data_IF_198375193932
#
_entry.id   IF_198375193932
#
_cell.length_a   1.000
_cell.length_b   1.000
_cell.length_c   1.000
_cell.angle_alpha   90.00
_cell.angle_beta   90.00
_cell.angle_gamma   90.00
#
_symmetry.space_group_name_H-M   'P 1'
#
loop_
_entity.id
_entity.type
_entity.pdbx_description
1 polymer ?
#
# COMPACT_ATOMS: atom_id res chain seq x y z
N UNK A 1 -4.61 6.46 2.96
CA UNK A 1 -3.57 7.64 3.34
C UNK A 1 -2.36 7.24 2.20
N UNK A 2 -2.27 8.38 1.56
CA UNK A 2 -0.91 8.34 0.15
C UNK A 2 0.13 8.58 1.14
N UNK A 3 1.25 8.60 0.04
CA UNK A 3 2.89 8.66 0.83
C UNK A 3 3.30 9.08 1.65
N UNK A 4 3.81 8.66 2.89
CA UNK A 4 3.83 9.78 4.12
C UNK A 4 5.66 10.17 4.08
N UNK A 5 5.72 11.08 3.81
CA UNK A 5 6.69 11.59 3.57
C UNK A 5 7.85 12.31 4.64
N UNK A 6 8.52 11.65 5.31
CA UNK A 6 9.75 11.92 6.59
C UNK A 6 9.18 12.30 7.23
N UNK A 7 9.42 13.25 8.30
CA UNK A 7 9.03 13.45 9.31
C UNK A 7 7.95 14.36 9.40
N UNK A 8 7.44 15.10 8.45
CA UNK A 8 6.39 15.77 8.53
C UNK A 8 5.33 14.84 7.87
N UNK A 9 5.25 14.65 6.98
CA UNK A 9 4.28 13.25 6.83
C UNK A 9 3.58 12.50 8.60
N UNK A 10 4.86 12.10 8.98
CA UNK A 10 4.54 11.44 10.07
C UNK A 10 3.94 11.97 11.46
N UNK A 11 4.44 13.30 11.19
CA UNK A 11 3.85 13.96 12.45
C UNK A 11 1.93 14.65 12.28
N UNK A 12 2.08 14.68 11.28
CA UNK A 12 0.38 14.63 10.44
C UNK A 12 0.02 13.33 11.08
N UNK A 13 0.43 12.22 10.12
CA UNK A 13 -0.32 10.89 10.85
C UNK A 13 -0.60 10.87 11.97
N UNK A 14 0.49 11.03 13.27
CA UNK A 14 0.63 11.37 14.73
C UNK A 14 -0.49 11.61 15.37
N UNK A 15 -0.67 13.26 14.62
CA UNK A 15 -1.93 13.72 15.32
C UNK A 15 -3.36 13.50 14.43
N UNK A 16 -3.29 13.06 13.49
CA UNK A 16 -4.70 13.24 12.88
C UNK A 16 -5.03 11.16 12.75
N UNK A 17 -4.70 10.85 12.49
CA UNK A 17 -5.41 9.34 12.58
C UNK A 17 -6.55 8.89 13.47
N UNK A 18 -5.63 8.92 14.74
CA UNK A 18 -6.79 8.58 15.89
C UNK A 18 -7.68 9.75 15.86
N UNK A 19 -8.05 10.62 15.50
CA UNK A 19 -9.65 11.79 15.68
C UNK A 19 -10.22 11.47 14.25
N UNK A 20 -9.64 10.79 13.11
CA UNK A 20 -10.28 10.60 11.79
C UNK A 20 -10.82 9.51 12.24
N UNK A 21 -10.88 8.48 12.52
CA UNK A 21 -10.91 6.82 13.07
C UNK A 21 -11.69 7.47 14.03
N UNK A 22 -11.91 8.14 14.62
CA UNK A 22 -12.52 8.02 15.68
C UNK A 22 -14.65 8.78 14.89
N UNK A 23 -13.76 10.17 14.39
CA UNK A 23 -15.01 10.80 13.58
C UNK A 23 -15.74 10.44 12.55
N UNK A 24 -14.93 9.73 11.57
CA UNK A 24 -15.81 9.01 10.12
C UNK A 24 -15.98 7.63 10.46
N UNK A 25 -15.81 7.15 11.36
CA UNK A 25 -15.73 5.95 11.81
C UNK A 25 -15.24 4.87 10.77
N UNK A 26 -14.08 5.03 11.27
CA UNK A 26 -13.34 4.04 9.89
C UNK A 26 -12.58 3.06 10.87
N UNK A 27 -12.99 1.74 9.87
CA UNK A 27 -12.82 0.09 9.96
C UNK A 27 -11.28 0.07 9.81
N UNK A 28 -10.29 0.58 8.97
CA UNK A 28 -9.18 -0.34 8.18
C UNK A 28 -8.79 1.14 7.38
N UNK A 29 -7.39 1.06 8.20
CA UNK A 29 -6.13 2.57 7.85
C UNK A 29 -4.89 1.71 7.22
N UNK A 30 -5.46 2.31 5.97
CA UNK A 30 -3.74 1.53 4.93
C UNK A 30 -3.49 2.88 4.58
N UNK A 31 -2.32 2.54 4.62
CA UNK A 31 -1.00 4.01 4.11
C UNK A 31 0.24 3.62 3.45
N UNK A 32 0.44 4.38 2.55
CA UNK A 32 2.02 4.18 1.94
C UNK A 32 2.70 4.81 2.90
N UNK A 33 4.02 4.34 2.93
CA UNK A 33 5.43 4.28 3.83
C UNK A 33 6.54 4.23 3.36
N UNK A 34 6.43 3.94 1.80
CA UNK A 34 7.85 3.67 1.05
C UNK A 34 8.82 5.53 1.37
N UNK A 35 8.13 6.53 1.84
CA UNK A 35 8.68 7.36 1.93
C UNK A 35 9.11 8.11 3.45
N UNK A 36 8.71 7.32 4.28
CA UNK A 36 8.35 7.97 5.71
C UNK A 36 10.24 7.91 6.31
N UNK A 37 11.22 6.99 5.92
CA UNK A 37 12.24 7.12 6.58
C UNK A 37 13.10 8.36 6.06
N UNK A 38 12.85 9.40 5.94
CA UNK A 38 14.16 11.03 5.81
C UNK A 38 13.24 11.20 4.48
N UNK A 39 12.28 10.76 3.34
CA UNK A 39 12.10 11.31 2.57
C UNK A 39 12.10 9.88 1.53
N UNK A 40 13.04 8.62 1.66
CA UNK A 40 13.26 7.66 1.22
C UNK A 40 13.12 6.20 1.72
N UNK A 41 12.82 5.36 1.19
CA UNK A 41 12.62 4.12 2.52
C UNK A 41 11.66 4.04 3.52
N UNK A 42 11.41 2.83 4.37
CA UNK A 42 11.43 2.52 6.08
C UNK A 42 12.06 2.02 6.68
N UNK A 43 11.68 2.61 7.61
CA UNK A 43 12.92 1.51 8.60
C UNK A 43 12.16 0.81 10.07
N UNK A 44 12.53 -0.10 10.22
CA UNK A 44 11.85 -0.90 11.59
C UNK A 44 11.05 0.20 12.70
N UNK A 45 11.72 0.22 13.09
CA UNK A 45 11.39 1.92 14.18
C UNK A 45 10.40 2.70 13.44
N UNK A 46 10.40 2.98 12.53
CA UNK A 46 9.74 4.08 12.36
C UNK A 46 8.35 3.74 11.88
N UNK A 47 8.12 1.81 10.82
CA UNK A 47 7.22 1.23 10.74
C UNK A 47 6.39 0.95 11.81
N UNK A 48 7.19 0.66 13.17
CA UNK A 48 6.49 -0.13 14.30
C UNK A 48 5.82 1.38 15.01
N UNK A 49 6.45 2.75 14.99
CA UNK A 49 5.81 3.58 15.52
C UNK A 49 4.71 4.00 14.34
N UNK A 50 4.60 3.84 13.08
CA UNK A 50 3.16 4.25 12.40
C UNK A 50 2.23 3.12 12.57
N UNK A 51 2.37 2.15 12.92
CA UNK A 51 1.59 0.65 13.48
C UNK A 51 1.03 1.25 14.92
N UNK A 52 1.49 1.99 15.36
CA UNK A 52 1.15 2.06 16.73
C UNK A 52 0.53 3.75 16.59
N UNK A 53 0.49 4.08 15.67
CA UNK A 53 -0.75 5.29 15.65
C UNK A 53 -1.77 5.28 14.92
N UNK A 54 -2.07 3.43 14.92
CA UNK A 54 -3.20 3.04 14.06
C UNK A 54 -3.27 3.43 12.50
N UNK A 55 -2.27 2.45 12.48
CA UNK A 55 -1.82 2.33 10.77
C UNK A 55 -2.28 0.58 10.94
N UNK A 56 -3.31 0.31 10.24
CA UNK A 56 -3.07 -1.35 9.85
C UNK A 56 -2.72 -2.01 9.13
N UNK A 57 -2.29 -1.21 7.73
CA UNK A 57 -1.56 -2.06 6.50
C UNK A 57 -0.87 -0.95 6.13
N UNK A 58 0.43 -1.15 5.64
CA UNK A 58 1.64 -0.40 5.15
C UNK A 58 2.14 -0.72 3.97
N UNK A 59 1.25 -0.10 3.00
CA UNK A 59 1.92 -0.32 1.59
C UNK A 59 3.43 0.33 1.08
N UNK A 60 3.92 -0.05 -0.21
CA UNK A 60 5.18 0.82 -0.24
C UNK A 60 5.14 1.11 -2.04
N UNK A 61 6.64 0.57 -2.29
CA UNK A 61 6.59 1.12 -3.98
C UNK A 61 7.97 1.36 -4.36
N UNK A 62 8.69 1.98 -5.34
CA UNK A 62 9.99 1.89 -5.58
C UNK A 62 10.88 1.88 -4.56
N UNK A 63 10.89 3.02 -3.61
CA UNK A 63 11.92 3.06 -2.55
C UNK A 63 11.85 2.19 -1.44
N UNK A 64 10.83 1.06 -1.58
CA UNK A 64 10.94 -0.26 -0.53
C UNK A 64 12.73 -0.37 -0.28
N UNK A 65 13.35 -0.68 -0.78
CA UNK A 65 14.48 -1.08 -0.27
C UNK A 65 16.15 -0.43 -0.22
N UNK A 66 15.07 0.96 -0.06
CA UNK A 66 15.98 2.54 0.16
C UNK A 66 17.06 2.30 1.07
N UNK A 67 16.18 1.47 2.59
CA UNK A 67 16.97 1.25 3.48
C UNK A 67 16.97 -0.08 3.86
N UNK A 68 18.38 -0.79 4.24
CA UNK A 68 19.15 -1.62 4.02
C UNK A 68 18.08 -2.97 4.97
N UNK A 69 17.83 -2.45 6.32
CA UNK A 69 16.90 -2.91 7.22
C UNK A 69 15.69 -3.35 6.90
N UNK A 70 14.90 -2.36 5.94
CA UNK A 70 13.73 -2.85 5.59
C UNK A 70 13.58 -4.46 4.98
N UNK A 71 14.74 -5.09 4.45
CA UNK A 71 14.70 -6.31 3.78
C UNK A 71 14.38 -7.19 4.90
N UNK A 72 15.30 -7.14 6.21
CA UNK A 72 14.79 -7.68 7.56
C UNK A 72 12.97 -7.19 7.94
N UNK A 73 12.70 -5.99 8.09
CA UNK A 73 11.48 -6.04 8.40
C UNK A 73 10.35 -6.40 7.97
N UNK A 74 10.58 -6.32 6.33
CA UNK A 74 9.51 -6.77 5.69
C UNK A 74 9.13 -8.31 5.80
N UNK A 75 10.05 -9.32 6.79
CA UNK A 75 10.38 -10.24 6.73
C UNK A 75 9.39 -10.95 7.74
N UNK A 76 9.59 -10.14 8.96
CA UNK A 76 8.83 -10.16 10.27
C UNK A 76 7.37 -9.61 10.31
N UNK A 77 6.72 -8.55 9.40
CA UNK A 77 6.09 -7.64 9.83
C UNK A 77 4.99 -7.86 8.59
N UNK A 78 3.99 -8.99 8.78
CA UNK A 78 3.65 -9.41 7.75
C UNK A 78 2.14 -8.14 6.99
N UNK A 79 2.17 -6.94 7.69
CA UNK A 79 1.01 -6.01 7.49
C UNK A 79 2.01 -4.80 6.62
N UNK A 80 3.47 -5.39 6.29
CA UNK A 80 3.96 -4.44 5.71
C UNK A 80 4.04 -4.66 4.34
N UNK A 81 3.17 -4.58 3.17
CA UNK A 81 3.60 -5.40 1.92
C UNK A 81 4.26 -4.53 0.92
N UNK A 82 4.86 -4.88 0.38
CA UNK A 82 5.67 -4.28 -1.15
C UNK A 82 4.88 -4.78 -2.24
N UNK A 83 5.23 -3.76 -3.66
CA UNK A 83 4.29 -4.07 -4.61
C UNK A 83 4.43 -5.66 -4.76
N UNK A 84 3.45 -6.65 -5.71
CA UNK A 84 3.57 -7.82 -5.92
C UNK A 84 4.33 -8.19 -7.00
N UNK A 85 4.29 -6.99 -8.03
CA UNK A 85 4.71 -7.24 -9.05
C UNK A 85 6.52 -7.14 -9.15
N UNK A 86 7.21 -7.40 -8.38
CA UNK A 86 8.66 -7.18 -7.97
C UNK A 86 9.18 -9.22 -8.42
N UNK A 87 9.92 -8.98 -9.06
CA UNK A 87 10.50 -10.75 -9.04
C UNK A 87 10.00 -11.28 -8.13
N UNK A 88 10.19 -12.73 -8.72
CA UNK A 88 9.96 -14.23 -7.64
C UNK A 88 10.79 -14.21 -6.82
N UNK A 89 11.03 -14.38 -5.18
CA UNK A 89 11.95 -14.67 -4.49
C UNK A 89 12.40 -12.78 -3.77
N UNK A 90 11.64 -11.75 -3.98
CA UNK A 90 11.58 -10.92 -3.20
C UNK A 90 11.17 -10.64 -1.91
N UNK A 91 11.99 -10.44 -0.78
CA UNK A 91 11.60 -10.37 0.39
C UNK A 91 10.17 -10.09 0.38
N UNK A 92 9.19 -10.48 1.69
CA UNK A 92 8.20 -9.86 2.05
C UNK A 92 6.71 -10.54 0.81
N UNK A 93 5.69 -9.91 1.31
CA UNK A 93 4.37 -10.41 0.28
C UNK A 93 4.27 -8.66 -0.48
N UNK A 94 3.05 -9.27 -1.78
CA UNK A 94 2.53 -8.37 -2.40
C UNK A 94 1.20 -8.47 -1.76
N UNK A 95 0.28 -9.04 -1.02
CA UNK A 95 -0.40 -8.74 -0.55
C UNK A 95 -0.89 -9.70 0.96
N UNK A 96 -1.74 -8.38 1.73
CA UNK A 96 -2.32 -9.28 3.08
C UNK A 96 -3.57 -9.10 3.24
N UNK A 97 -4.46 -9.99 4.14
CA UNK A 97 -5.70 -10.52 4.36
C UNK A 97 -5.79 -10.18 6.07
N UNK A 98 -6.50 -9.21 6.04
CA UNK A 98 -6.48 -8.81 7.91
C UNK A 98 -8.06 -8.54 8.21
N UNK A 99 -7.84 -8.32 9.46
CA UNK A 99 -9.68 -7.98 9.84
C UNK A 99 -9.62 -6.58 10.11
N UNK A 100 -10.95 -6.08 10.01
CA UNK A 100 -11.80 -4.42 9.77
C UNK A 100 -11.76 -4.49 11.21
N UNK A 101 -11.62 -3.30 11.86
CA UNK A 101 -12.38 -3.76 13.24
C UNK A 101 -13.38 -3.68 13.42
N UNK A 102 -14.45 -3.92 12.73
CA UNK A 102 -15.92 -4.58 12.47
C UNK A 102 -16.04 -6.20 12.39
N UNK A 103 -14.71 -6.46 11.94
CA UNK A 103 -13.86 -7.92 11.92
C UNK A 103 -14.77 -8.74 10.60
N UNK A 104 -14.77 -7.42 9.57
CA UNK A 104 -14.70 -7.92 8.08
C UNK A 104 -13.48 -8.50 7.62
N UNK A 105 -13.43 -9.50 6.69
CA UNK A 105 -11.87 -9.68 6.31
C UNK A 105 -11.69 -8.81 4.83
N UNK A 106 -10.48 -8.07 4.95
CA UNK A 106 -10.25 -6.90 3.83
C UNK A 106 -8.83 -7.56 3.22
N UNK A 107 -8.68 -7.66 2.13
CA UNK A 107 -7.54 -7.65 1.40
C UNK A 107 -7.34 -6.49 0.69
N UNK A 108 -5.89 -6.37 1.33
CA UNK A 108 -4.85 -4.83 0.53
C UNK A 108 -4.08 -5.75 -0.08
N UNK A 109 -4.17 -5.48 -1.86
CA UNK A 109 -3.13 -5.63 -3.03
C UNK A 109 -1.98 -4.54 -3.17
N UNK A 110 -0.79 -4.51 -3.29
CA UNK A 110 0.15 -3.79 -3.47
C UNK A 110 0.52 -4.15 -4.79
N UNK A 111 0.48 -3.34 -6.03
CA UNK A 111 1.39 -3.43 -7.40
C UNK A 111 1.81 -1.85 -7.47
N UNK A 112 3.28 -1.64 -8.72
CA UNK A 112 3.81 -0.78 -9.25
C UNK A 112 3.58 -0.89 -10.83
N UNK A 113 3.18 0.34 -11.05
CA UNK A 113 3.45 0.78 -12.30
C UNK A 113 4.55 0.62 -13.25
N UNK A 114 4.87 0.66 -14.56
CA UNK A 114 6.14 0.92 -15.57
C UNK A 114 6.42 1.91 -16.19
N UNK A 115 4.81 2.57 -16.71
CA UNK A 115 5.94 3.42 -17.44
C UNK A 115 6.33 4.98 -16.46
N UNK A 116 7.77 4.98 -17.00
CA UNK A 116 8.67 5.77 -16.18
C UNK A 116 9.17 5.63 -14.87
N UNK A 117 9.04 3.92 -14.74
CA UNK A 117 9.47 3.20 -13.73
C UNK A 117 10.19 2.44 -13.62
N UNK A 118 10.52 1.45 -12.58
CA UNK A 118 11.54 -0.01 -12.68
C UNK A 118 10.89 -0.50 -13.69
N UNK A 119 11.39 -1.37 -14.54
CA UNK A 119 10.34 -2.45 -15.40
C UNK A 119 10.58 -3.75 -15.04
N UNK A 120 9.45 -3.58 -14.00
CA UNK A 120 9.19 -4.79 -13.29
C UNK A 120 8.11 -5.79 -14.59
N UNK A 121 7.59 -6.73 -13.50
CA UNK A 121 6.51 -7.66 -14.06
C UNK A 121 4.86 -6.65 -14.48
N UNK A 122 4.45 -7.31 -15.49
CA UNK A 122 3.43 -6.48 -15.93
C UNK A 122 2.32 -6.51 -14.72
N UNK A 123 2.18 -5.46 -14.12
CA UNK A 123 0.98 -5.24 -12.90
C UNK A 123 -0.34 -5.58 -12.93
N UNK A 124 -0.58 -5.24 -14.69
CA UNK A 124 -1.90 -5.78 -15.13
C UNK A 124 -2.51 -7.45 -15.02
N UNK A 125 -1.39 -8.33 -15.40
CA UNK A 125 -1.21 -9.70 -15.32
C UNK A 125 -1.11 -10.01 -13.25
N UNK A 126 -0.21 -9.50 -12.89
CA UNK A 126 -0.04 -9.82 -11.71
C UNK A 126 -0.77 -9.49 -10.70
N UNK A 127 -1.87 -8.35 -10.91
CA UNK A 127 -2.64 -8.09 -10.22
C UNK A 127 -4.14 -8.91 -9.72
N UNK A 128 -4.78 -9.77 -11.04
CA UNK A 128 -5.14 -10.54 -11.63
C UNK A 128 -4.90 -11.76 -10.61
N UNK A 129 -3.78 -11.84 -10.48
CA UNK A 129 -3.57 -13.22 -9.79
C UNK A 129 -2.93 -13.23 -8.45
N UNK A 130 -3.11 -12.61 -8.08
CA UNK A 130 -3.39 -11.38 -6.56
C UNK A 130 -4.92 -11.47 -6.09
N UNK A 131 -5.73 -11.24 -6.86
CA UNK A 131 -7.00 -11.02 -6.74
C UNK A 131 -7.80 -12.30 -6.91
N UNK A 132 -7.34 -13.25 -7.96
CA UNK A 132 -7.53 -14.60 -7.73
C UNK A 132 -7.22 -15.54 -6.40
N UNK A 133 -5.60 -15.11 -6.48
CA UNK A 133 -5.45 -16.13 -4.44
C UNK A 133 -6.43 -15.06 -3.34
N UNK A 134 -6.81 -13.76 -3.46
CA UNK A 134 -7.14 -13.52 -2.18
C UNK A 134 -8.85 -13.78 -2.17
N UNK A 135 -9.80 -13.48 -3.40
CA UNK A 135 -11.01 -13.47 -3.52
C UNK A 135 -11.88 -14.75 -2.15
N UNK A 136 -11.26 -15.73 -2.62
CA UNK A 136 -12.11 -16.47 -1.79
C UNK A 136 -11.69 -16.41 -0.12
N UNK A 137 -11.04 -15.44 0.33
CA UNK A 137 -10.39 -14.91 1.80
C UNK A 137 -11.15 -13.66 2.09
N UNK A 138 -11.30 -13.30 1.40
CA UNK A 138 -11.85 -11.66 1.99
C UNK A 138 -12.77 -10.82 0.60
N UNK A 139 -13.97 -10.31 1.53
CA UNK A 139 -15.08 -9.78 0.46
C UNK A 139 -14.90 -8.37 0.24
N UNK A 140 -13.97 -7.16 1.21
CA UNK A 140 -13.54 -6.14 0.77
C UNK A 140 -12.39 -6.61 0.13
N UNK A 141 -11.64 -5.79 -1.54
CA UNK A 141 -10.16 -6.07 -1.84
C UNK A 141 -10.12 -4.83 -2.43
N UNK A 142 -8.58 -4.03 -1.45
CA UNK A 142 -8.21 -3.12 -2.00
C UNK A 142 -6.85 -2.98 -2.28
N UNK A 143 -6.61 -2.37 -4.14
CA UNK A 143 -5.48 -2.45 -4.58
C UNK A 143 -4.76 -1.02 -4.60
N UNK A 144 -3.45 -0.80 -3.94
CA UNK A 144 -2.92 0.39 -3.84
C UNK A 144 -1.64 0.14 -5.54
N UNK A 145 -1.86 1.23 -6.10
CA UNK A 145 -1.29 1.49 -7.10
C UNK A 145 -0.35 1.93 -7.46
N UNK A 146 0.78 1.95 -7.17
CA UNK A 146 1.99 2.55 -6.75
C UNK A 146 2.46 3.09 -7.81
N UNK A 147 2.14 4.32 -9.31
CA UNK A 147 2.82 4.41 -10.11
C UNK A 147 2.66 6.30 -10.79
N UNK A 148 3.92 5.96 -11.67
CA UNK A 148 3.82 7.45 -12.04
C UNK A 148 2.65 8.12 -13.08
N UNK A 149 2.58 7.20 -13.90
CA UNK A 149 1.81 7.96 -15.26
C UNK A 149 0.33 7.68 -14.86
N UNK A 150 -0.99 9.04 -14.73
CA UNK A 150 -1.80 8.93 -14.80
C UNK A 150 -2.78 8.20 -15.39
N UNK A 151 -1.99 7.84 -16.83
CA UNK A 151 -2.90 7.12 -17.52
C UNK A 151 -3.01 5.62 -17.26
N UNK A 152 -1.80 5.19 -16.63
CA UNK A 152 -1.48 4.01 -16.02
C UNK A 152 -2.27 3.89 -15.06
N UNK A 153 -2.35 4.94 -14.19
CA UNK A 153 -3.80 4.59 -12.85
C UNK A 153 -4.82 4.16 -13.50
N UNK A 154 -5.28 5.03 -14.09
CA UNK A 154 -6.72 5.20 -14.82
C UNK A 154 -6.83 3.93 -15.72
N UNK A 155 -6.18 3.70 -16.34
CA UNK A 155 -6.35 2.34 -17.22
C UNK A 155 -6.71 0.95 -15.94
N UNK A 156 -5.67 1.08 -14.98
CA UNK A 156 -5.81 0.20 -13.75
C UNK A 156 -7.09 -0.16 -12.81
N UNK A 157 -7.78 1.04 -13.04
CA UNK A 157 -9.33 1.51 -12.76
C UNK A 157 -10.18 0.85 -12.85
N UNK A 158 -9.78 0.66 -14.69
CA UNK A 158 -11.13 0.49 -15.49
C UNK A 158 -10.50 -1.22 -15.95
N UNK A 159 -9.27 -1.53 -15.94
CA UNK A 159 -8.71 -2.96 -15.72
C UNK A 159 -9.34 -3.73 -14.57
N UNK A 160 -9.67 -2.93 -13.47
CA UNK A 160 -10.22 -4.01 -11.92
C UNK A 160 -11.78 -3.67 -11.59
N UNK A 161 -12.64 -2.31 -12.50
CA UNK A 161 -13.36 -2.55 -12.64
C UNK A 161 -14.21 -3.48 -12.32
N UNK A 162 -15.58 -3.85 -11.38
CA UNK A 162 -15.96 -4.84 -10.91
C UNK A 162 -15.39 -5.98 -10.08
N UNK A 163 -14.14 -5.66 -10.23
CA UNK A 163 -13.23 -7.40 -9.77
C UNK A 163 -12.55 -6.56 -8.41
N UNK A 164 -12.59 -5.81 -8.02
CA UNK A 164 -12.37 -5.02 -6.66
C UNK A 164 -12.88 -4.27 -5.56
N UNK A 165 -13.25 -3.78 -4.60
CA UNK A 165 -13.80 -2.75 -3.95
C UNK A 165 -13.01 -1.45 -4.64
N UNK A 166 -12.20 -1.53 -4.18
CA UNK A 166 -11.35 0.04 -4.46
C UNK A 166 -9.99 0.14 -5.60
N UNK A 167 -9.26 0.95 -5.79
CA UNK A 167 -8.27 1.24 -6.34
C UNK A 167 -7.80 2.46 -6.07
N UNK A 168 -6.47 2.68 -5.41
CA UNK A 168 -5.73 4.15 -5.25
C UNK A 168 -4.80 3.97 -5.93
N UNK A 169 -4.24 5.23 -6.09
CA UNK A 169 -2.87 5.68 -6.80
C UNK A 169 -2.28 6.54 -5.88
N UNK A 170 -1.19 5.95 -5.76
CA UNK A 170 0.16 6.75 -4.98
C UNK A 170 1.36 7.02 -5.58
N UNK A 171 2.67 7.31 -5.56
CA UNK A 171 3.92 7.78 -5.56
C UNK A 171 4.00 9.11 -6.35
N UNK A 172 3.06 10.30 -6.96
CA UNK A 172 3.34 11.39 -7.63
C UNK A 172 2.89 12.34 -6.40
N UNK A 173 2.30 12.16 -5.19
CA UNK A 173 2.21 13.26 -4.29
C UNK A 173 1.58 14.16 -4.47
N UNK A 174 0.38 13.99 -5.55
CA UNK A 174 -0.68 15.13 -6.02
C UNK A 174 -1.81 14.50 -5.73
N UNK A 175 -2.62 15.24 -5.26
CA UNK A 175 -4.15 14.75 -4.59
C UNK A 175 -4.84 14.82 -5.52
N UNK A 176 -5.63 13.77 -6.48
CA UNK A 176 -6.47 14.32 -7.46
C UNK A 176 -7.61 13.13 -6.86
N UNK A 177 -8.75 13.14 -7.44
CA UNK A 177 -10.29 12.40 -7.25
C UNK A 177 -10.39 12.32 -9.11
N UNK A 178 -10.02 11.44 -9.70
CA UNK A 178 -9.88 11.29 -11.28
C UNK A 178 -10.94 10.40 -11.39
N UNK A 179 -12.23 9.89 -10.81
CA UNK A 179 -12.93 9.18 -10.72
C UNK A 179 -13.57 8.83 -12.04
#
# INVERSE_FOLDING_TARGET
IGDIVGKPGRTLVRNAVARLVAQCEIDLVVANVENAAGGNGITQEIGETIRDQGIDVMTTGNHVWDKREALDYIEIEPRLIRPANFPQGAPGAGHVVTKSRRGDSVAVINVMGRVFMAPLDNPFAVVRDEIATVREKARVIFVDFHAEATSEKIAMGWHLDGHVTAVVGTHTHVQSADE
#
